data_IF_111615344257
#
_entry.id   IF_111615344257
#
_cell.length_a   1.000
_cell.length_b   1.000
_cell.length_c   1.000
_cell.angle_alpha   90.00
_cell.angle_beta   90.00
_cell.angle_gamma   90.00
#
_symmetry.space_group_name_H-M   'P 1'
#
loop_
_entity.id
_entity.type
_entity.pdbx_description
1 polymer ?
#
# COMPACT_ATOMS: atom_id res chain seq x y z
N UNK A 1 -11.14 -1.55 -2.31
CA UNK A 1 -10.13 -2.19 -2.50
C UNK A 1 -9.29 -1.02 -1.21
N UNK A 2 -8.97 -0.24 -1.09
CA UNK A 2 -8.88 0.15 0.06
C UNK A 2 -8.86 -0.50 1.76
N UNK A 3 -10.36 -0.46 1.95
CA UNK A 3 -10.56 -1.61 3.17
C UNK A 3 -10.21 -2.76 3.17
N UNK A 4 -9.43 -3.27 1.95
CA UNK A 4 -8.71 -4.85 1.83
C UNK A 4 -7.38 -4.87 2.63
N UNK A 5 -6.84 -3.68 2.27
CA UNK A 5 -5.20 -3.37 3.42
C UNK A 5 -4.87 -3.63 4.56
N UNK A 6 -6.08 -2.55 5.40
CA UNK A 6 -6.07 -2.95 6.45
C UNK A 6 -6.61 -4.24 6.81
N UNK A 7 -7.76 -5.10 6.46
CA UNK A 7 -7.75 -6.50 6.86
C UNK A 7 -6.48 -7.23 7.32
N UNK A 8 -5.78 -7.33 5.86
CA UNK A 8 -4.53 -8.26 5.62
C UNK A 8 -3.56 -7.78 6.50
N UNK A 9 -3.30 -6.58 6.85
CA UNK A 9 -2.25 -6.09 7.96
C UNK A 9 -2.36 -6.17 9.23
N UNK A 10 -3.27 -6.04 9.45
CA UNK A 10 -4.22 -6.58 10.95
C UNK A 10 -4.24 -7.68 10.95
N UNK A 11 -4.40 -8.62 10.47
CA UNK A 11 -4.50 -10.38 10.78
C UNK A 11 -2.99 -11.06 10.43
N UNK A 12 -1.89 -9.86 10.78
CA UNK A 12 -0.46 -10.42 10.37
C UNK A 12 0.05 -10.86 9.45
N UNK A 13 -0.55 -11.34 8.17
CA UNK A 13 -0.08 -12.26 7.04
C UNK A 13 0.94 -11.31 6.48
N UNK A 14 0.70 -10.11 6.15
CA UNK A 14 2.15 -9.02 5.30
C UNK A 14 2.59 -8.06 6.00
N UNK A 15 3.98 -8.01 5.33
CA UNK A 15 4.88 -6.97 6.15
C UNK A 15 5.33 -6.40 4.77
N UNK A 16 5.56 -6.98 3.34
CA UNK A 16 5.68 -6.14 2.15
C UNK A 16 4.35 -6.55 1.44
N UNK A 17 3.95 -5.11 0.39
CA UNK A 17 2.94 -5.13 -0.30
C UNK A 17 3.50 -4.72 -1.52
N UNK A 18 2.73 -5.47 -2.84
CA UNK A 18 3.11 -4.99 -4.30
C UNK A 18 1.56 -4.12 -4.30
N UNK A 19 1.40 -3.32 -4.75
CA UNK A 19 -0.11 -2.34 -5.34
C UNK A 19 0.58 -2.45 -6.80
N UNK A 20 -0.61 -2.81 -7.25
CA UNK A 20 -0.64 -2.74 -8.67
C UNK A 20 -1.76 -1.43 -8.77
N UNK A 21 -1.71 -0.34 -9.45
CA UNK A 21 -2.77 0.26 -9.16
C UNK A 21 -3.12 1.15 -10.91
N UNK A 22 -2.88 0.03 -11.46
CA UNK A 22 -3.16 0.29 -13.35
C UNK A 22 -4.80 0.20 -13.26
N UNK A 23 -5.40 -0.91 -12.34
CA UNK A 23 -7.23 -0.41 -12.20
C UNK A 23 -7.78 0.42 -11.35
N UNK A 24 -6.80 1.13 -10.78
CA UNK A 24 -7.41 2.04 -9.65
C UNK A 24 -6.97 3.28 -10.28
N UNK A 25 -8.11 4.31 -9.02
CA UNK A 25 -8.04 5.82 -9.70
C UNK A 25 -7.40 6.28 -8.30
N UNK A 26 -7.04 5.00 -7.16
CA UNK A 26 -6.10 5.43 -5.98
C UNK A 26 -4.98 6.65 -6.32
N UNK A 27 -4.54 7.73 -6.05
CA UNK A 27 -3.29 8.05 -6.27
C UNK A 27 -2.38 7.88 -4.72
N UNK A 28 -1.32 8.36 -4.87
CA UNK A 28 0.24 7.31 -4.26
C UNK A 28 -0.42 8.84 -3.18
N UNK A 29 -1.08 9.82 -2.79
CA UNK A 29 -0.98 10.97 -1.94
C UNK A 29 -2.11 9.76 -1.25
N UNK A 30 -3.08 9.31 -1.70
CA UNK A 30 -4.02 8.56 -0.77
C UNK A 30 -4.01 7.62 -0.16
N UNK A 31 -2.41 6.82 -0.78
CA UNK A 31 -2.30 5.80 -0.18
C UNK A 31 -1.08 6.70 1.07
N UNK A 32 -0.20 7.53 0.87
CA UNK A 32 0.22 7.71 1.71
C UNK A 32 -0.66 8.41 3.08
N UNK A 33 -1.61 9.49 2.97
CA UNK A 33 -2.69 10.31 3.46
C UNK A 33 -3.37 8.70 4.49
N UNK A 34 -3.41 7.47 4.06
CA UNK A 34 -4.09 6.46 4.70
C UNK A 34 -2.97 5.68 5.62
N UNK A 35 -1.80 5.50 4.63
CA UNK A 35 -0.64 5.16 6.26
C UNK A 35 -0.22 6.07 7.14
N UNK A 36 -0.82 7.32 7.25
CA UNK A 36 -0.05 8.38 8.25
C UNK A 36 -1.24 8.52 8.94
N UNK A 37 -2.71 8.34 8.74
CA UNK A 37 -3.78 7.92 9.35
C UNK A 37 -3.91 6.72 10.46
N UNK A 38 -3.39 5.68 9.76
CA UNK A 38 -2.95 4.49 10.45
C UNK A 38 -1.85 3.96 9.96
N UNK A 39 -0.92 3.99 10.96
CA UNK A 39 0.41 3.46 10.68
C UNK A 39 0.46 2.42 10.88
N UNK A 40 1.14 1.62 10.45
CA UNK A 40 1.53 -0.07 10.51
C UNK A 40 2.89 -0.24 11.01
N UNK A 41 3.54 -0.33 12.56
CA UNK A 41 4.73 -0.65 13.03
C UNK A 41 5.10 -1.53 12.45
N UNK A 42 4.68 -2.60 11.64
CA UNK A 42 5.29 -4.35 11.52
C UNK A 42 5.56 -3.73 9.61
N UNK A 43 5.24 -2.70 9.32
CA UNK A 43 4.69 -2.35 7.53
C UNK A 43 6.68 -2.29 7.25
N UNK A 44 7.26 -3.35 6.33
CA UNK A 44 8.37 -2.87 6.14
C UNK A 44 8.67 -2.60 4.65
N UNK A 45 7.67 -2.95 3.22
CA UNK A 45 7.92 -2.68 2.03
C UNK A 45 6.42 -2.34 1.43
N UNK A 46 6.40 -1.28 0.87
CA UNK A 46 5.43 -1.25 -0.50
C UNK A 46 5.70 -0.49 -1.39
N UNK A 47 5.97 -1.49 -2.78
CA UNK A 47 6.23 -1.47 -3.86
C UNK A 47 5.13 -1.14 -4.65
N UNK A 48 4.95 0.03 -5.80
CA UNK A 48 3.40 0.31 -6.41
C UNK A 48 4.42 0.24 -8.10
N UNK A 49 3.05 -0.17 -8.73
CA UNK A 49 3.23 -0.68 -10.06
C UNK A 49 1.79 0.43 -11.12
N UNK A 50 2.34 1.23 -11.45
CA UNK A 50 1.39 1.95 -12.43
C UNK A 50 2.09 2.11 -13.81
N UNK A 51 1.43 1.78 -14.95
CA UNK A 51 1.43 2.08 -16.32
C UNK A 51 2.73 1.13 -16.98
N UNK A 52 2.90 0.26 -15.85
CA UNK A 52 4.01 -0.87 -16.04
C UNK A 52 6.06 -0.08 -15.05
N UNK A 53 5.61 0.50 -14.95
CA UNK A 53 6.55 1.39 -14.10
C UNK A 53 6.19 0.67 -12.49
N UNK A 54 7.52 0.10 -11.92
CA UNK A 54 7.45 -0.03 -10.75
C UNK A 54 8.58 0.90 -9.69
N UNK A 55 7.21 1.39 -8.67
CA UNK A 55 8.42 2.68 -7.31
C UNK A 55 8.09 1.79 -6.28
N UNK A 56 9.39 1.99 -6.13
CA UNK A 56 9.49 1.95 -4.21
C UNK A 56 8.59 3.15 -3.67
N UNK A 57 7.32 2.48 -3.22
CA UNK A 57 6.78 3.64 -2.39
C UNK A 57 6.99 3.92 -0.89
N UNK A 58 7.26 2.64 -0.05
CA UNK A 58 7.96 2.61 1.23
C UNK A 58 8.57 1.47 1.67
N UNK A 59 9.29 1.70 2.73
CA UNK A 59 10.06 2.96 3.41
C UNK A 59 10.30 4.15 2.37
#
# INVERSE_FOLDING_TARGET
MISRLKEKNFQEQADRFVLNLDDTQASLADIQAQLNRYPSPKLQEIIVVRGGIILHFFP
#
